data_IF_092683092310
#
_entry.id   IF_092683092310
#
_cell.length_a   1.000
_cell.length_b   1.000
_cell.length_c   1.000
_cell.angle_alpha   90.00
_cell.angle_beta   90.00
_cell.angle_gamma   90.00
#
_symmetry.space_group_name_H-M   'P 1'
#
loop_
_entity.id
_entity.type
_entity.pdbx_description
1 polymer ?
#
# COMPACT_ATOMS: atom_id res chain seq x y z
N UNK A 1 1.39 -7.35 -20.40
CA UNK A 1 1.85 -8.14 -19.73
C UNK A 1 1.37 -7.53 -18.01
N UNK A 2 0.31 -7.68 -17.70
CA UNK A 2 -0.21 -7.44 -16.07
C UNK A 2 0.33 -8.23 -15.02
N UNK A 3 1.17 -7.30 -14.46
CA UNK A 3 2.05 -7.32 -13.24
C UNK A 3 1.08 -8.23 -12.38
N UNK A 4 1.49 -9.57 -11.25
CA UNK A 4 0.94 -10.20 -10.66
C UNK A 4 0.50 -8.81 -9.26
N UNK A 5 -0.95 -8.50 -9.56
CA UNK A 5 -1.75 -7.80 -8.46
C UNK A 5 -1.02 -6.43 -7.60
N UNK A 6 -1.21 -5.48 -7.97
CA UNK A 6 -1.39 -4.38 -7.25
C UNK A 6 -0.64 -4.49 -6.05
N UNK A 7 -1.59 -5.33 -4.77
CA UNK A 7 -1.54 -5.19 -3.25
C UNK A 7 -0.06 -6.14 -3.29
N UNK A 8 0.57 -7.12 -4.35
CA UNK A 8 1.36 -7.84 -3.68
C UNK A 8 2.80 -6.97 -4.33
N UNK A 9 2.82 -6.15 -4.99
CA UNK A 9 3.32 -5.01 -5.54
C UNK A 9 4.32 -4.14 -4.06
N UNK A 10 2.89 -4.03 -3.49
CA UNK A 10 2.66 -2.91 -2.31
C UNK A 10 3.33 -3.64 -1.42
N UNK A 11 2.75 -4.91 -0.97
CA UNK A 11 3.40 -5.75 0.19
C UNK A 11 4.94 -5.99 0.21
N UNK A 12 5.60 -5.86 -1.15
CA UNK A 12 7.18 -5.87 -1.26
C UNK A 12 7.29 -4.79 -1.19
N UNK A 13 7.36 -4.14 -1.78
CA UNK A 13 7.76 -2.08 -0.95
C UNK A 13 7.67 -2.11 -0.33
N UNK A 14 6.83 -2.49 1.29
CA UNK A 14 6.54 -2.46 2.48
C UNK A 14 7.48 -3.10 3.20
N UNK A 15 8.52 -4.13 2.64
CA UNK A 15 9.22 -4.82 3.56
C UNK A 15 10.47 -3.94 3.83
N UNK A 16 10.76 -3.50 2.98
CA UNK A 16 11.69 -1.91 3.19
C UNK A 16 12.00 -1.11 3.50
N UNK A 17 10.74 -0.05 3.30
CA UNK A 17 10.58 0.53 3.03
C UNK A 17 9.08 1.42 4.00
N UNK A 18 9.36 2.28 4.69
CA UNK A 18 8.13 3.03 5.82
C UNK A 18 7.33 3.66 4.99
N UNK A 19 7.38 4.19 4.02
CA UNK A 19 6.64 5.15 3.63
C UNK A 19 6.90 4.69 1.80
N UNK A 20 5.62 4.26 1.14
CA UNK A 20 5.84 4.17 -0.37
C UNK A 20 4.55 5.22 -1.11
N UNK A 21 4.90 5.10 -2.10
CA UNK A 21 4.14 5.65 -3.12
C UNK A 21 3.61 4.97 -4.02
N UNK A 22 2.55 4.37 -4.24
CA UNK A 22 2.11 3.25 -5.48
C UNK A 22 1.27 3.95 -6.44
N UNK A 23 1.60 4.06 -7.81
CA UNK A 23 0.49 3.80 -8.58
C UNK A 23 -0.27 2.79 -9.05
N UNK A 24 -1.67 2.74 -9.05
CA UNK A 24 -2.85 2.03 -9.65
C UNK A 24 -3.72 2.74 -10.48
N UNK A 25 -3.92 2.09 -11.90
CA UNK A 25 -4.46 2.60 -12.86
C UNK A 25 -5.88 2.03 -13.02
N UNK A 26 -6.33 0.89 -12.59
CA UNK A 26 -6.90 0.06 -11.40
C UNK A 26 -7.62 0.33 -10.44
N UNK A 27 -9.42 0.65 -10.48
CA UNK A 27 -10.45 0.93 -9.65
C UNK A 27 -10.14 0.49 -8.32
N UNK A 28 -10.14 -1.24 -8.72
CA UNK A 28 -10.13 -1.84 -8.18
C UNK A 28 -8.84 -2.44 -6.76
N UNK A 29 -7.82 -1.64 -7.35
CA UNK A 29 -6.88 -1.57 -6.64
C UNK A 29 -6.80 -1.06 -5.29
N UNK A 30 -7.51 0.39 -5.32
CA UNK A 30 -8.35 1.26 -3.60
C UNK A 30 -8.53 0.00 -2.89
N UNK A 31 -9.51 -0.88 -3.58
CA UNK A 31 -10.57 -2.41 -2.18
C UNK A 31 -9.22 -3.19 -1.52
N UNK A 32 -8.60 -3.11 -2.68
CA UNK A 32 -7.13 -4.55 -2.35
C UNK A 32 -6.23 -3.54 -1.40
N UNK A 33 -5.53 -2.86 -1.75
CA UNK A 33 -4.66 -1.91 -1.00
C UNK A 33 -5.47 -1.70 0.39
N UNK A 34 -6.84 -0.89 0.90
CA UNK A 34 -7.01 -0.77 1.64
C UNK A 34 -6.78 -2.47 2.77
N UNK A 35 -7.56 -3.34 2.28
CA UNK A 35 -7.44 -4.51 2.58
C UNK A 35 -6.04 -5.09 3.21
N UNK A 36 -5.37 -5.17 2.43
CA UNK A 36 -4.37 -5.61 3.10
C UNK A 36 -3.61 -4.49 3.74
N UNK A 37 -3.73 -3.36 3.65
CA UNK A 37 -3.00 -1.87 5.16
C UNK A 37 -4.45 -2.19 6.16
N UNK A 38 -5.47 -2.88 6.41
CA UNK A 38 -5.95 -3.29 7.73
C UNK A 38 -5.24 -4.15 8.28
N UNK A 39 -5.34 -5.33 6.97
CA UNK A 39 -4.48 -6.54 7.57
C UNK A 39 -3.04 -6.54 8.42
N UNK A 40 -2.48 -5.42 7.99
CA UNK A 40 -1.07 -5.36 8.50
C UNK A 40 -0.62 -4.18 9.55
N UNK A 41 -2.07 -3.40 9.44
CA UNK A 41 -2.11 -2.22 10.48
C UNK A 41 -0.61 -1.24 9.71
N UNK A 42 -1.35 -1.13 8.50
CA UNK A 42 -0.85 0.24 7.81
C UNK A 42 -1.54 1.50 7.32
N UNK A 43 -1.24 2.59 7.39
CA UNK A 43 -2.00 3.71 6.97
C UNK A 43 -2.23 3.80 5.21
N UNK A 44 -3.37 4.21 4.62
CA UNK A 44 -3.33 4.22 3.24
C UNK A 44 -4.06 5.98 2.95
N UNK A 45 -2.99 6.70 2.04
CA UNK A 45 -4.10 8.05 1.73
C UNK A 45 -4.03 8.09 0.49
N UNK A 46 -4.70 7.78 -0.57
CA UNK A 46 -5.23 8.19 -1.74
C UNK A 46 -4.90 9.54 -2.08
N UNK A 47 -4.16 9.82 -3.03
CA UNK A 47 -3.27 11.22 -3.63
C UNK A 47 -3.88 10.99 -5.51
N UNK A 48 -4.54 11.90 -6.21
CA UNK A 48 -4.69 12.16 -7.31
C UNK A 48 -4.24 11.18 -8.22
N UNK A 49 -3.48 10.24 -8.59
CA UNK A 49 -3.51 9.44 -9.10
C UNK A 49 -2.64 7.96 -8.49
N UNK A 50 -1.99 7.72 -7.22
CA UNK A 50 -1.49 7.39 -6.52
C UNK A 50 -1.97 7.29 -5.08
N UNK A 51 -1.36 6.04 -4.30
CA UNK A 51 -1.57 5.87 -3.11
C UNK A 51 -0.25 6.41 -2.10
N UNK A 52 -0.61 6.46 -1.05
CA UNK A 52 0.32 6.99 0.11
C UNK A 52 0.49 5.51 0.74
N UNK A 53 1.15 4.75 1.33
CA UNK A 53 1.09 3.92 2.39
C UNK A 53 2.58 4.16 3.63
N UNK A 54 1.84 4.00 5.05
CA UNK A 54 2.76 3.90 5.76
C UNK A 54 2.48 3.39 6.52
N UNK A 55 3.78 2.55 6.88
CA UNK A 55 3.79 1.67 8.03
C UNK A 55 3.58 2.46 9.64
N UNK A 56 3.09 1.92 10.56
CA UNK A 56 2.58 2.20 11.90
C UNK A 56 4.40 2.17 12.27
N UNK A 57 4.97 3.19 12.43
CA UNK A 57 6.47 3.02 13.41
C UNK A 57 6.17 2.38 14.44
N UNK A 58 6.62 1.13 14.65
CA UNK A 58 6.65 0.78 16.60
C UNK A 58 7.14 1.39 17.00
N UNK A 59 6.51 2.88 17.79
CA UNK A 59 7.02 3.09 18.78
C UNK A 59 6.11 2.10 19.88
N UNK A 60 7.10 1.35 20.18
CA UNK A 60 6.29 0.49 21.46
C UNK A 60 6.51 1.17 23.04
N UNK A 61 5.74 1.75 23.18
CA UNK A 61 6.10 2.58 24.36
C UNK A 61 6.15 1.14 25.51
#
# INVERSE_FOLDING_TARGET
>A
MRCPWPALRLAKAMRTAVRVRIAADDPRAAAEFRALCEEQGWSIVPERKDFIVTRAMEGKP
#
